data_IF_631174057181
#
_entry.id   IF_631174057181
#
_cell.length_a   1.000
_cell.length_b   1.000
_cell.length_c   1.000
_cell.angle_alpha   90.00
_cell.angle_beta   90.00
_cell.angle_gamma   90.00
#
_symmetry.space_group_name_H-M   'P 1'
#
loop_
_entity.id
_entity.type
_entity.pdbx_description
1 polymer ?
#
# COMPACT_ATOMS: atom_id res chain seq x y z
N UNK A 1 -9.04 -17.03 26.82
CA UNK A 1 -8.05 -17.18 25.76
C UNK A 1 -7.63 -15.83 24.96
N UNK A 2 -5.98 -15.31 25.09
CA UNK A 2 -6.44 -13.84 24.25
C UNK A 2 -5.94 -14.45 22.98
N UNK A 3 -6.47 -13.43 21.86
CA UNK A 3 -6.46 -13.86 20.61
C UNK A 3 -5.30 -12.69 19.57
N UNK A 4 -5.04 -12.94 18.63
CA UNK A 4 -4.08 -12.53 17.65
C UNK A 4 -5.16 -11.67 16.68
N UNK A 5 -5.10 -10.73 16.22
CA UNK A 5 -3.77 -9.47 16.34
C UNK A 5 -4.25 -9.13 17.78
N UNK A 6 -2.88 -9.07 18.70
CA UNK A 6 -3.01 -8.12 19.79
C UNK A 6 -2.69 -6.48 19.50
N UNK A 7 -3.55 -5.51 19.98
CA UNK A 7 -3.60 -4.38 20.16
C UNK A 7 -3.46 -3.69 21.40
N UNK A 8 -2.49 -3.17 22.39
CA UNK A 8 -2.11 -2.55 23.46
C UNK A 8 -2.07 -0.81 23.26
N UNK A 9 -2.80 -0.11 24.25
CA UNK A 9 -2.50 1.22 23.87
C UNK A 9 -1.85 1.64 25.23
N UNK A 10 -1.11 2.83 24.90
CA UNK A 10 -0.65 3.55 26.14
C UNK A 10 -1.54 4.21 26.99
N UNK A 11 -0.80 4.30 28.32
CA UNK A 11 -1.78 5.41 29.12
C UNK A 11 -0.86 6.90 29.15
N UNK A 12 0.37 6.94 28.58
CA UNK A 12 0.92 8.55 28.09
C UNK A 12 1.07 8.76 26.95
N UNK A 13 1.32 9.86 26.84
CA UNK A 13 1.17 10.18 25.41
C UNK A 13 2.70 10.08 24.57
N UNK A 14 2.81 9.76 23.76
CA UNK A 14 3.95 10.07 22.57
C UNK A 14 5.15 10.75 23.32
N UNK A 15 6.24 9.80 24.22
CA UNK A 15 7.48 10.55 24.69
C UNK A 15 8.10 11.11 23.01
N UNK A 16 8.79 12.30 22.37
CA UNK A 16 9.45 12.40 21.76
C UNK A 16 11.01 12.12 22.14
N UNK A 17 11.14 10.48 21.60
CA UNK A 17 12.23 9.64 21.85
C UNK A 17 12.92 9.77 20.58
N UNK A 18 13.93 9.79 20.32
CA UNK A 18 14.88 9.78 19.47
C UNK A 18 15.38 8.23 18.70
N UNK A 19 14.85 8.38 17.03
CA UNK A 19 14.95 6.93 16.93
C UNK A 19 16.64 6.91 15.80
N UNK A 20 17.20 5.58 16.38
CA UNK A 20 18.62 5.62 15.77
C UNK A 20 18.25 3.94 14.89
N UNK A 21 19.38 4.49 14.25
CA UNK A 21 19.69 3.31 13.05
C UNK A 21 20.23 2.14 13.98
N UNK A 22 19.83 0.68 13.52
CA UNK A 22 20.27 -0.35 14.63
C UNK A 22 20.60 -1.34 13.41
N UNK A 23 21.91 -1.34 12.85
CA UNK A 23 22.71 -2.21 11.77
C UNK A 23 22.15 -3.51 12.32
N UNK A 24 22.29 -3.92 13.27
CA UNK A 24 22.38 -5.18 13.99
C UNK A 24 20.95 -6.59 13.57
N UNK A 25 20.40 -5.92 12.22
CA UNK A 25 18.91 -5.81 12.18
C UNK A 25 19.02 -7.25 11.40
N UNK A 26 18.37 -8.79 12.15
CA UNK A 26 18.10 -9.95 10.96
C UNK A 26 16.62 -9.74 10.53
N UNK A 27 16.11 -10.01 9.31
CA UNK A 27 14.69 -9.89 8.94
C UNK A 27 14.53 -11.17 8.41
N UNK A 28 13.69 -11.87 8.99
CA UNK A 28 13.08 -13.21 8.45
C UNK A 28 12.40 -13.51 7.20
N UNK A 29 11.55 -14.07 6.75
CA UNK A 29 11.06 -14.50 5.25
C UNK A 29 9.58 -13.69 5.32
N UNK A 30 8.97 -13.49 6.68
CA UNK A 30 7.41 -13.31 6.74
C UNK A 30 7.74 -11.44 6.98
N UNK A 31 8.97 -11.14 7.54
CA UNK A 31 8.90 -9.96 7.85
C UNK A 31 9.41 -9.01 6.55
N UNK A 32 9.97 -9.94 6.11
CA UNK A 32 10.73 -9.16 4.37
C UNK A 32 9.52 -9.63 3.25
N UNK A 33 8.25 -9.98 3.29
CA UNK A 33 7.15 -10.14 2.99
C UNK A 33 6.33 -9.25 3.22
N UNK A 34 5.70 -9.04 4.52
CA UNK A 34 5.46 -8.04 5.19
C UNK A 34 5.79 -6.44 4.57
N UNK A 35 7.13 -6.20 5.05
CA UNK A 35 7.53 -4.96 4.67
C UNK A 35 7.38 -4.49 3.27
N UNK A 36 7.46 -4.89 1.99
CA UNK A 36 6.58 -5.35 0.83
C UNK A 36 5.12 -4.50 1.07
N UNK A 37 4.58 -5.67 1.77
CA UNK A 37 3.11 -4.88 1.90
C UNK A 37 2.30 -4.03 2.47
N UNK A 38 3.22 -3.77 3.45
CA UNK A 38 3.30 -2.46 3.93
C UNK A 38 3.73 -1.74 3.52
N UNK A 39 4.81 -1.49 2.60
CA UNK A 39 4.78 -0.54 1.71
C UNK A 39 4.15 0.05 0.51
N UNK A 40 2.88 -1.01 0.27
CA UNK A 40 1.95 -0.33 -0.70
C UNK A 40 0.79 0.19 -0.23
N UNK A 41 0.53 0.18 1.08
CA UNK A 41 -0.34 1.30 1.82
C UNK A 41 0.16 1.61 3.07
N UNK A 42 1.01 2.31 3.41
CA UNK A 42 1.85 2.94 4.41
C UNK A 42 3.09 3.72 3.85
N UNK A 43 3.82 3.67 2.73
CA UNK A 43 4.96 4.29 2.07
C UNK A 43 4.65 5.81 2.66
N UNK A 44 6.30 5.98 3.18
CA UNK A 44 6.94 6.96 3.83
C UNK A 44 6.20 6.98 5.59
N UNK A 45 5.42 6.11 5.94
CA UNK A 45 5.54 6.04 6.89
C UNK A 45 5.55 5.26 7.89
N UNK A 46 6.26 3.91 7.24
CA UNK A 46 6.55 2.64 7.47
C UNK A 46 8.55 3.16 8.04
N UNK A 47 8.68 2.32 9.18
CA UNK A 47 10.08 2.61 9.64
C UNK A 47 10.75 1.20 9.56
N UNK A 48 12.58 0.55 9.69
CA UNK A 48 12.77 -0.20 9.57
C UNK A 48 13.85 -0.68 9.80
N UNK A 49 14.44 -1.05 11.07
CA UNK A 49 15.80 -1.24 11.45
C UNK A 49 16.16 0.15 12.01
N UNK A 50 15.13 0.34 13.25
CA UNK A 50 15.25 1.98 14.01
C UNK A 50 14.75 1.25 15.40
N UNK A 51 15.53 1.74 16.90
CA UNK A 51 15.38 1.37 17.83
C UNK A 51 15.38 2.78 18.57
N UNK A 52 14.46 2.84 19.73
CA UNK A 52 14.32 4.12 20.37
C UNK A 52 16.12 4.15 21.43
N UNK A 53 16.51 5.45 21.26
CA UNK A 53 17.68 5.46 21.98
C UNK A 53 17.31 5.41 23.53
N UNK A 54 18.32 4.87 24.17
CA UNK A 54 17.91 4.12 25.33
C UNK A 54 19.43 4.10 25.80
N UNK A 55 20.28 3.92 25.08
CA UNK A 55 21.37 3.68 25.95
C UNK A 55 21.70 2.30 26.09
N UNK A 56 21.25 1.40 25.87
CA UNK A 56 21.50 0.11 26.04
C UNK A 56 21.91 -0.41 25.01
N UNK A 57 22.80 -1.57 25.08
CA UNK A 57 23.89 -2.40 23.90
C UNK A 57 22.68 -3.38 23.27
N UNK A 58 21.75 -3.47 23.65
CA UNK A 58 21.05 -4.28 22.62
C UNK A 58 19.41 -4.15 23.18
N UNK A 59 19.17 -3.07 22.32
CA UNK A 59 17.26 -1.99 22.45
C UNK A 59 16.79 -3.28 21.91
N UNK A 60 15.97 -3.34 22.43
CA UNK A 60 14.25 -3.68 21.81
C UNK A 60 14.00 -3.11 20.82
N UNK A 61 14.11 -4.48 19.86
CA UNK A 61 13.75 -3.88 18.09
C UNK A 61 12.65 -4.51 17.46
N UNK A 62 11.28 -3.29 17.15
CA UNK A 62 10.12 -3.21 16.53
C UNK A 62 10.40 -4.13 15.11
N UNK A 63 9.80 -5.22 15.04
CA UNK A 63 9.70 -5.33 13.44
C UNK A 63 9.10 -4.64 12.24
N UNK A 64 8.07 -3.88 12.90
CA UNK A 64 7.87 -2.23 11.77
C UNK A 64 7.49 -1.09 13.33
N UNK A 65 8.01 0.02 12.60
CA UNK A 65 7.39 1.10 12.90
C UNK A 65 6.90 2.08 12.35
N UNK A 66 5.41 1.87 12.86
CA UNK A 66 4.40 3.19 11.82
C UNK A 66 4.33 4.71 12.97
N UNK A 67 5.64 5.30 11.80
CA UNK A 67 5.13 6.85 12.47
C UNK A 67 4.15 7.74 11.75
N UNK A 68 3.40 8.26 12.09
CA UNK A 68 2.38 9.21 11.65
C UNK A 68 2.49 10.70 12.23
N UNK A 69 3.58 11.13 11.54
CA UNK A 69 3.90 12.91 11.95
C UNK A 69 2.49 13.41 12.39
N UNK A 70 1.42 13.82 11.29
CA UNK A 70 0.80 14.42 11.87
C UNK A 70 -0.22 14.56 13.38
N UNK A 71 -0.25 13.06 14.03
CA UNK A 71 -0.80 13.23 15.13
C UNK A 71 0.25 12.91 16.25
N UNK A 72 1.46 12.72 15.83
CA UNK A 72 2.50 12.08 17.04
C UNK A 72 2.39 10.67 17.09
N UNK A 73 2.09 10.48 15.95
CA UNK A 73 1.70 8.93 16.63
C UNK A 73 2.35 7.76 16.15
N UNK A 74 2.94 6.85 17.24
CA UNK A 74 4.39 5.85 16.65
C UNK A 74 3.63 4.12 17.57
N UNK A 75 3.49 3.69 16.24
CA UNK A 75 3.12 2.28 16.62
C UNK A 75 4.13 0.99 16.27
N UNK A 76 4.11 0.05 17.05
CA UNK A 76 5.20 -0.63 16.92
C UNK A 76 4.46 -2.11 16.77
N UNK A 77 4.83 -2.66 15.28
CA UNK A 77 3.98 -3.57 14.64
C UNK A 77 4.81 -5.06 14.73
N UNK A 78 4.85 -5.79 14.92
CA UNK A 78 5.30 -7.04 15.83
C UNK A 78 4.50 -8.04 14.85
N UNK A 79 5.67 -9.24 14.44
CA UNK A 79 4.85 -10.97 13.84
C UNK A 79 5.96 -11.41 15.08
N UNK A 80 4.72 -12.36 15.62
CA UNK A 80 4.69 -13.19 16.60
C UNK A 80 4.97 -14.56 15.44
N UNK A 81 5.82 -15.12 15.84
CA UNK A 81 5.93 -16.42 15.59
C UNK A 81 6.32 -17.54 16.88
N UNK A 82 5.72 -18.78 16.47
CA UNK A 82 5.67 -19.58 17.67
C UNK A 82 7.00 -20.22 18.77
N UNK A 83 7.26 -20.51 17.37
CA UNK A 83 9.35 -20.80 17.82
C UNK A 83 10.26 -19.98 16.69
N UNK A 84 11.76 -20.14 16.82
CA UNK A 84 12.70 -20.30 15.88
C UNK A 84 12.84 -20.73 14.74
N UNK A 85 13.05 -20.56 13.44
CA UNK A 85 13.20 -21.03 12.50
C UNK A 85 14.23 -22.29 12.40
N UNK A 86 15.08 -21.93 13.42
CA UNK A 86 16.82 -22.84 12.98
C UNK A 86 16.71 -23.44 14.36
N UNK A 87 16.24 -22.94 15.41
CA UNK A 87 16.38 -23.90 16.78
C UNK A 87 15.54 -24.05 17.16
N UNK A 88 14.21 -24.11 17.03
CA UNK A 88 13.02 -24.74 17.34
C UNK A 88 12.38 -24.31 18.53
N UNK A 89 13.29 -23.04 18.68
CA UNK A 89 13.28 -22.84 20.87
C UNK A 89 11.97 -22.22 20.24
N UNK A 90 10.61 -22.27 21.49
CA UNK A 90 9.57 -21.13 21.62
C UNK A 90 9.79 -20.00 22.01
N UNK A 91 9.61 -18.76 21.12
CA UNK A 91 9.65 -17.59 21.25
C UNK A 91 8.24 -17.12 21.42
N UNK A 92 7.82 -15.35 21.44
CA UNK A 92 6.65 -14.74 21.81
C UNK A 92 5.32 -14.91 22.75
N UNK A 93 6.28 -16.03 23.57
CA UNK A 93 4.74 -16.48 24.91
C UNK A 93 4.85 -15.55 26.01
N UNK A 94 5.82 -14.69 25.99
CA UNK A 94 5.87 -13.67 27.40
C UNK A 94 6.40 -12.52 26.58
N UNK A 95 6.19 -11.74 26.30
CA UNK A 95 6.67 -9.68 25.69
C UNK A 95 6.22 -9.09 26.42
N UNK A 96 6.08 -9.53 28.27
CA UNK A 96 5.00 -8.62 29.19
C UNK A 96 6.39 -7.47 29.00
N UNK A 97 7.49 -7.18 29.21
CA UNK A 97 8.77 -6.31 29.55
C UNK A 97 8.73 -5.75 28.06
N UNK A 98 8.54 -6.32 27.04
CA UNK A 98 8.97 -5.58 26.06
C UNK A 98 7.71 -4.49 26.01
N UNK A 99 6.74 -5.38 25.81
CA UNK A 99 5.49 -4.74 25.78
C UNK A 99 5.02 -3.47 26.72
N UNK A 100 5.49 -3.50 27.76
CA UNK A 100 5.16 -2.53 28.98
C UNK A 100 6.59 -1.12 28.87
N UNK A 101 7.74 -1.44 27.74
CA UNK A 101 8.87 -0.49 27.62
C UNK A 101 8.32 0.33 26.51
N UNK A 102 7.66 0.06 25.55
CA UNK A 102 7.27 0.91 24.43
C UNK A 102 5.88 1.64 25.13
N UNK A 103 4.67 1.03 25.66
CA UNK A 103 3.74 1.56 26.35
C UNK A 103 4.13 3.03 26.96
N UNK A 104 5.30 2.37 27.89
CA UNK A 104 5.87 3.49 28.59
C UNK A 104 6.15 5.34 27.56
N UNK A 105 6.40 4.63 26.57
CA UNK A 105 6.81 5.97 25.81
C UNK A 105 6.24 6.37 25.48
N UNK A 106 4.77 6.07 25.00
CA UNK A 106 3.29 6.01 24.59
C UNK A 106 3.23 5.39 23.29
N UNK A 107 3.57 5.03 22.93
CA UNK A 107 3.80 3.93 21.54
C UNK A 107 2.74 2.94 22.01
N UNK A 108 1.85 2.57 20.72
CA UNK A 108 0.32 1.85 20.15
C UNK A 108 1.28 0.47 20.18
N UNK A 109 1.01 -0.63 20.41
CA UNK A 109 1.85 -1.79 19.98
C UNK A 109 0.78 -2.86 19.20
N UNK A 110 0.65 -3.49 18.18
CA UNK A 110 -0.11 -4.47 17.23
C UNK A 110 0.99 -5.47 17.11
N UNK A 111 0.28 -6.64 17.64
CA UNK A 111 0.81 -8.01 16.96
C UNK A 111 0.00 -9.00 16.13
N UNK A 112 0.51 -9.28 15.08
CA UNK A 112 0.25 -10.21 14.62
C UNK A 112 0.88 -11.92 14.56
N UNK A 113 -0.04 -13.01 14.46
CA UNK A 113 0.50 -14.04 14.51
C UNK A 113 1.14 -14.04 13.03
N UNK A 114 2.44 -14.76 13.20
CA UNK A 114 2.79 -15.06 11.62
C UNK A 114 2.04 -15.70 10.50
N UNK A 115 1.05 -16.84 11.03
CA UNK A 115 -0.09 -17.24 10.58
C UNK A 115 -0.80 -16.06 9.50
N UNK A 116 -1.32 -14.98 10.32
CA UNK A 116 -1.81 -14.05 9.80
C UNK A 116 -1.41 -13.30 8.55
N UNK A 117 -0.04 -12.77 8.94
CA UNK A 117 0.76 -12.12 8.02
C UNK A 117 1.25 -12.76 6.16
N UNK A 118 1.15 -14.75 7.01
CA UNK A 118 1.42 -15.45 5.70
C UNK A 118 0.29 -15.50 5.41
N UNK A 119 -1.09 -15.84 5.13
CA UNK A 119 -2.10 -16.16 4.72
C UNK A 119 -2.68 -14.97 3.94
N UNK A 120 -2.75 -13.88 5.10
CA UNK A 120 -3.79 -12.82 4.95
C UNK A 120 -3.44 -10.94 5.07
N UNK A 121 -2.00 -11.14 4.42
CA UNK A 121 -1.48 -9.69 4.66
C UNK A 121 -2.00 -8.56 3.95
N UNK A 122 -3.09 -8.56 3.45
CA UNK A 122 -3.81 -7.14 3.21
C UNK A 122 -5.10 -7.06 4.09
N UNK A 123 -5.29 -8.11 5.15
CA UNK A 123 -6.27 -8.26 5.82
C UNK A 123 -5.57 -7.69 7.01
N UNK A 124 -4.32 -7.68 7.22
CA UNK A 124 -3.16 -7.53 8.60
C UNK A 124 -3.14 -5.85 8.24
N UNK A 125 -3.08 -5.60 6.58
CA UNK A 125 -2.68 -3.99 6.20
C UNK A 125 -4.10 -3.09 7.14
N UNK A 126 -5.09 -3.83 6.34
CA UNK A 126 -6.51 -3.51 6.98
C UNK A 126 -6.74 -3.41 8.25
N UNK A 127 -6.28 -3.71 9.43
CA UNK A 127 -6.50 -3.69 10.57
C UNK A 127 -6.08 -2.31 11.01
N UNK A 128 -4.81 -2.33 10.55
CA UNK A 128 -3.53 -1.19 10.95
C UNK A 128 -4.46 -0.17 10.52
N UNK A 129 -5.34 0.05 9.49
CA UNK A 129 -5.67 1.08 8.88
C UNK A 129 -6.83 1.72 9.42
N UNK A 130 -7.67 0.29 9.93
CA UNK A 130 -8.76 0.89 11.07
C UNK A 130 -8.34 1.03 12.62
N UNK A 131 -7.40 0.78 12.70
CA UNK A 131 -6.51 1.10 14.06
C UNK A 131 -6.27 2.68 14.13
N UNK A 132 -5.60 3.15 12.94
CA UNK A 132 -5.19 4.58 12.34
C UNK A 132 -6.78 5.28 12.69
N UNK A 133 -7.82 5.28 11.51
CA UNK A 133 -8.76 5.62 11.54
C UNK A 133 -9.80 5.82 13.10
N UNK A 134 -9.46 4.64 13.89
CA UNK A 134 -10.09 4.68 15.17
C UNK A 134 -9.22 5.75 16.22
N UNK A 135 -7.98 5.54 16.31
CA UNK A 135 -7.25 6.47 16.94
C UNK A 135 -6.65 8.19 16.63
N UNK A 136 -7.35 8.34 15.52
CA UNK A 136 -6.73 9.47 14.32
C UNK A 136 -8.40 10.21 14.09
N UNK A 137 -9.53 9.55 14.05
CA UNK A 137 -10.03 9.38 13.54
C UNK A 137 -10.41 9.90 12.08
N UNK A 138 -9.88 9.62 11.27
CA UNK A 138 -9.43 10.01 9.69
C UNK A 138 -10.06 8.96 8.62
N UNK A 139 -11.13 9.30 8.49
CA UNK A 139 -11.47 7.85 7.37
C UNK A 139 -10.68 7.71 6.58
N UNK A 140 -9.79 8.79 5.65
CA UNK A 140 -8.74 8.04 4.55
C UNK A 140 -7.66 6.80 4.62
N UNK A 141 -7.61 6.44 5.76
CA UNK A 141 -6.95 5.41 5.94
C UNK A 141 -8.19 3.74 5.82
N UNK A 142 -9.43 4.13 5.65
CA UNK A 142 -9.86 2.60 5.71
C UNK A 142 -10.32 2.89 4.51
N UNK A 143 -10.82 4.50 3.68
CA UNK A 143 -10.73 4.74 2.21
C UNK A 143 -10.15 3.83 1.41
N UNK A 144 -10.66 2.98 0.35
CA UNK A 144 -10.53 2.38 -0.60
C UNK A 144 -10.33 0.39 -0.20
N UNK A 145 -10.26 0.74 1.12
CA UNK A 145 -10.41 -0.71 1.94
C UNK A 145 -12.07 -1.53 2.37
N UNK A 146 -12.85 -0.97 1.91
CA UNK A 146 -14.28 -1.41 2.68
C UNK A 146 -14.74 -2.95 1.71
N UNK A 147 -13.66 -3.23 0.67
CA UNK A 147 -14.37 -4.45 0.42
C UNK A 147 -13.37 -5.39 0.65
N UNK A 148 -12.65 -5.33 1.59
CA UNK A 148 -11.50 -6.01 2.18
C UNK A 148 -12.40 -6.58 4.01
N UNK A 149 -12.74 -7.97 3.83
CA UNK A 149 -13.12 -9.03 5.19
C UNK A 149 -12.18 -8.29 6.27
N UNK A 150 -12.79 -8.43 7.52
CA UNK A 150 -11.68 -8.65 8.78
C UNK A 150 -11.16 -9.89 9.10
N UNK A 151 -9.63 -10.05 9.32
CA UNK A 151 -8.66 -10.85 9.64
C UNK A 151 -9.49 -11.81 10.34
N UNK A 152 -8.97 -13.13 10.49
CA UNK A 152 -9.50 -14.24 11.03
C UNK A 152 -8.56 -14.01 12.31
N UNK A 153 -9.40 -14.40 13.26
CA UNK A 153 -8.51 -14.24 14.70
C UNK A 153 -7.49 -15.98 14.98
N UNK A 154 -6.72 -16.06 15.55
CA UNK A 154 -5.55 -16.66 15.89
C UNK A 154 -5.31 -16.85 17.20
N UNK A 155 -5.78 -17.82 18.17
CA UNK A 155 -5.68 -18.25 19.51
C UNK A 155 -3.95 -17.98 19.32
N UNK A 156 -3.69 -17.27 20.88
CA UNK A 156 -2.18 -16.89 21.34
C UNK A 156 -2.05 -18.22 21.96
N UNK A 157 -0.75 -18.79 21.87
CA UNK A 157 -0.05 -19.63 22.08
C UNK A 157 0.59 -19.24 23.59
N UNK A 158 0.61 -20.88 24.59
CA UNK A 158 0.87 -20.61 25.59
C UNK A 158 2.87 -21.53 24.96
N UNK A 159 3.81 -21.67 26.27
CA UNK A 159 5.16 -22.10 25.95
C UNK A 159 4.79 -23.24 25.65
N UNK A 160 3.83 -24.22 26.24
CA UNK A 160 3.74 -25.56 25.59
C UNK A 160 3.56 -25.83 24.06
N UNK A 161 2.13 -24.82 23.92
CA UNK A 161 1.30 -25.02 22.50
C UNK A 161 2.49 -24.66 21.66
N UNK A 162 3.20 -23.67 21.58
CA UNK A 162 4.70 -23.32 21.06
C UNK A 162 5.49 -24.76 21.08
N UNK A 163 6.32 -25.49 21.79
CA UNK A 163 6.69 -26.28 21.77
C UNK A 163 6.16 -27.49 21.19
N UNK A 164 5.03 -27.68 20.62
CA UNK A 164 4.54 -28.74 20.39
C UNK A 164 4.12 -28.12 18.60
N UNK A 165 4.16 -26.62 18.59
CA UNK A 165 3.94 -26.42 17.29
C UNK A 165 5.28 -26.31 16.91
N UNK A 166 6.64 -26.42 17.57
CA UNK A 166 7.97 -26.61 16.96
C UNK A 166 8.02 -27.95 16.58
N UNK A 167 7.58 -29.16 17.49
CA UNK A 167 7.82 -30.77 17.60
C UNK A 167 7.26 -30.87 15.95
N UNK A 168 5.44 -30.65 15.92
CA UNK A 168 4.92 -31.07 14.40
C UNK A 168 5.17 -29.47 13.33
N UNK A 169 6.34 -28.85 13.47
CA UNK A 169 7.10 -27.97 12.27
C UNK A 169 5.54 -27.33 11.68
N UNK A 170 4.92 -26.45 12.49
CA UNK A 170 3.56 -26.00 12.56
C UNK A 170 3.84 -24.47 11.52
N UNK A 171 4.71 -24.22 11.20
CA UNK A 171 5.33 -22.92 10.51
C UNK A 171 5.12 -23.52 8.84
N UNK A 172 5.70 -24.41 8.70
CA UNK A 172 5.53 -25.05 7.43
C UNK A 172 4.29 -24.73 6.95
N UNK A 173 3.32 -25.45 7.56
CA UNK A 173 1.32 -25.03 6.83
C UNK A 173 1.26 -23.63 6.65
N UNK A 174 1.85 -22.66 6.79
CA UNK A 174 1.36 -21.00 6.36
C UNK A 174 3.15 -21.34 5.61
N UNK A 175 3.82 -20.70 6.03
CA UNK A 175 4.44 -20.37 5.40
C UNK A 175 5.35 -20.39 3.77
N UNK A 176 4.23 -21.55 3.21
CA UNK A 176 4.00 -21.74 1.73
C UNK A 176 3.14 -20.65 1.07
N UNK A 177 2.48 -19.90 1.62
CA UNK A 177 1.55 -19.25 1.01
C UNK A 177 2.76 -17.28 0.88
N UNK A 178 3.98 -17.47 1.30
CA UNK A 178 4.61 -16.41 1.05
C UNK A 178 4.65 -16.55 -0.20
N UNK A 179 4.45 -15.02 -0.78
CA UNK A 179 4.61 -14.81 -2.12
C UNK A 179 6.04 -14.71 -2.24
N UNK A 180 7.05 -14.95 -3.48
CA UNK A 180 8.56 -14.65 -4.20
C UNK A 180 7.81 -13.24 -4.27
N UNK A 181 8.93 -12.05 -3.40
CA UNK A 181 8.65 -10.79 -4.36
C UNK A 181 9.67 -10.71 -5.40
N UNK A 182 9.29 -10.07 -6.49
CA UNK A 182 9.91 -9.86 -7.90
C UNK A 182 10.24 -8.29 -7.71
N UNK A 183 10.81 -7.77 -6.58
CA UNK A 183 11.24 -6.15 -6.97
C UNK A 183 11.95 -5.87 -8.23
N UNK A 184 11.61 -5.97 -9.37
CA UNK A 184 11.85 -5.34 -10.64
C UNK A 184 11.98 -4.00 -11.31
N UNK A 185 12.85 -3.43 -11.71
CA UNK A 185 12.46 -1.77 -11.73
C UNK A 185 11.67 -1.84 -12.77
N UNK A 186 10.35 -1.33 -12.52
CA UNK A 186 9.11 -0.97 -13.70
C UNK A 186 9.96 -0.37 -14.51
N UNK A 187 9.26 -0.77 -15.92
CA UNK A 187 9.81 -0.36 -17.22
C UNK A 187 8.77 0.86 -17.99
N UNK A 188 7.66 1.08 -17.03
CA UNK A 188 6.95 2.02 -17.22
C UNK A 188 6.09 2.17 -15.86
N UNK A 189 6.09 3.74 -15.01
CA UNK A 189 5.22 3.91 -14.09
C UNK A 189 4.29 4.54 -14.58
N UNK A 190 2.77 4.16 -14.21
CA UNK A 190 1.78 4.62 -14.28
C UNK A 190 1.20 5.93 -12.78
N UNK A 191 1.37 6.90 -13.40
CA UNK A 191 1.20 7.26 -11.86
C UNK A 191 -0.51 8.65 -12.19
N UNK A 192 -1.24 8.26 -11.05
CA UNK A 192 -2.23 9.13 -10.66
C UNK A 192 -2.49 9.95 -9.52
N UNK A 193 -2.66 11.39 -10.33
CA UNK A 193 -3.31 12.12 -9.24
C UNK A 193 -4.63 11.75 -9.06
N UNK A 194 -5.15 11.69 -7.60
CA UNK A 194 -6.03 10.68 -7.15
C UNK A 194 -7.24 11.60 -7.27
N UNK A 195 -7.05 12.79 -7.12
CA UNK A 195 -8.05 13.84 -6.80
C UNK A 195 -8.80 13.93 -8.50
N UNK A 196 -7.95 13.41 -9.51
CA UNK A 196 -8.37 13.94 -10.74
C UNK A 196 -9.18 12.68 -10.39
N UNK A 197 -8.84 11.24 -10.78
CA UNK A 197 -9.05 10.05 -10.83
C UNK A 197 -10.32 9.94 -10.31
N UNK A 198 -10.54 10.39 -9.09
CA UNK A 198 -11.64 10.62 -8.14
C UNK A 198 -12.73 10.83 -9.22
N UNK A 199 -12.65 12.41 -9.85
CA UNK A 199 -13.76 13.23 -10.15
C UNK A 199 -13.81 12.71 -11.83
N UNK A 200 -12.75 11.61 -12.40
CA UNK A 200 -13.41 11.00 -13.48
C UNK A 200 -14.00 10.36 -12.97
N UNK A 201 -13.52 8.96 -12.33
CA UNK A 201 -15.01 8.19 -11.95
C UNK A 201 -16.36 8.69 -11.33
N UNK A 202 -16.23 9.55 -10.98
CA UNK A 202 -17.94 10.18 -10.56
C UNK A 202 -18.26 10.63 -12.32
N UNK A 203 -17.53 11.61 -13.07
CA UNK A 203 -18.15 11.94 -14.34
C UNK A 203 -18.49 10.78 -15.01
N UNK A 204 -17.69 9.70 -15.06
CA UNK A 204 -18.48 9.07 -15.86
C UNK A 204 -19.58 8.15 -15.43
N UNK A 205 -19.45 7.71 -14.04
CA UNK A 205 -20.81 7.38 -13.56
C UNK A 205 -22.04 8.27 -13.91
N UNK A 206 -21.78 9.73 -13.83
CA UNK A 206 -23.12 10.37 -13.87
C UNK A 206 -23.17 10.21 -15.50
N UNK A 207 -22.41 10.49 -16.50
CA UNK A 207 -22.29 9.64 -17.79
C UNK A 207 -23.24 8.51 -18.23
N UNK A 208 -22.29 7.64 -17.57
CA UNK A 208 -22.98 6.26 -18.11
C UNK A 208 -24.15 5.92 -17.47
N UNK A 209 -24.69 6.67 -16.61
CA UNK A 209 -25.74 5.96 -16.10
C UNK A 209 -27.24 7.01 -16.42
N UNK A 210 -26.81 8.07 -17.32
CA UNK A 210 -27.49 8.76 -18.20
C UNK A 210 -28.09 7.62 -19.04
N UNK A 211 -26.80 7.37 -19.97
CA UNK A 211 -26.88 6.71 -21.14
C UNK A 211 -27.56 5.51 -20.55
N UNK A 212 -27.26 4.18 -19.70
CA UNK A 212 -27.53 3.30 -19.76
C UNK A 212 -28.49 2.96 -18.35
N UNK A 213 -29.65 4.01 -17.81
CA UNK A 213 -30.50 3.84 -16.64
C UNK A 213 -30.27 2.89 -16.14
N UNK A 214 -30.64 1.34 -16.76
CA UNK A 214 -31.12 0.10 -15.96
C UNK A 214 -30.14 -0.69 -15.67
N UNK A 215 -28.89 -0.37 -16.02
CA UNK A 215 -27.81 -1.13 -16.05
C UNK A 215 -27.10 -0.66 -14.48
N UNK A 216 -27.16 -2.04 -13.48
CA UNK A 216 -26.00 -1.62 -12.29
C UNK A 216 -24.54 -1.36 -12.51
N UNK A 217 -24.13 -0.35 -12.42
CA UNK A 217 -22.70 -0.44 -12.06
C UNK A 217 -21.84 -0.72 -10.82
N UNK A 218 -20.82 -1.12 -10.32
CA UNK A 218 -19.74 -0.99 -9.55
C UNK A 218 -20.36 -0.09 -9.17
N UNK A 219 -20.62 -0.10 -7.24
CA UNK A 219 -20.60 0.69 -6.29
C UNK A 219 -19.65 1.69 -5.83
N UNK A 220 -17.81 1.12 -6.64
CA UNK A 220 -17.01 1.46 -6.28
C UNK A 220 -16.17 1.39 -7.49
N UNK A 221 -15.66 2.26 -8.09
CA UNK A 221 -14.63 2.20 -9.36
C UNK A 221 -13.35 0.58 -9.16
N UNK A 222 -13.23 0.08 -9.80
CA UNK A 222 -11.70 -1.31 -9.61
C UNK A 222 -10.55 -0.51 -9.75
N UNK A 223 -9.83 -0.98 -9.26
CA UNK A 223 -8.28 -0.13 -10.33
C UNK A 223 -7.89 -1.22 -10.44
N UNK A 224 -7.79 -2.53 -10.80
CA UNK A 224 -7.95 -3.47 -11.46
C UNK A 224 -8.37 -3.47 -12.80
N UNK A 225 -9.69 -3.04 -13.09
CA UNK A 225 -10.12 -2.74 -13.90
C UNK A 225 -10.19 -1.43 -15.19
N UNK A 226 -9.73 -0.63 -13.93
CA UNK A 226 -8.74 0.79 -14.93
C UNK A 226 -7.75 0.55 -15.20
N UNK A 227 -6.81 -0.46 -14.73
CA UNK A 227 -5.36 -1.08 -15.20
C UNK A 227 -5.31 -1.74 -16.61
N UNK A 228 -6.43 -2.77 -16.46
CA UNK A 228 -6.68 -3.54 -17.48
C UNK A 228 -6.86 -2.82 -19.10
N UNK A 229 -7.98 -1.75 -18.77
CA UNK A 229 -7.84 -0.76 -19.98
C UNK A 229 -7.14 -0.06 -20.47
N UNK A 230 -6.37 0.42 -19.67
CA UNK A 230 -5.35 1.49 -19.69
C UNK A 230 -3.85 0.53 -20.39
N UNK A 231 -3.96 -1.10 -20.17
CA UNK A 231 -2.62 -1.81 -20.94
C UNK A 231 -3.18 -2.69 -22.21
N UNK A 232 -4.51 -2.12 -22.46
CA UNK A 232 -5.22 -2.14 -23.70
C UNK A 232 -4.34 -1.04 -24.99
N UNK A 233 -4.24 -0.17 -24.43
CA UNK A 233 -3.42 1.27 -24.86
C UNK A 233 -1.80 0.65 -24.84
N UNK A 234 -1.58 -0.48 -24.72
CA UNK A 234 -0.13 -0.62 -24.56
C UNK A 234 0.73 -0.29 -25.82
N UNK A 235 0.55 -0.40 -26.85
CA UNK A 235 0.88 -0.17 -27.90
C UNK A 235 1.87 1.25 -28.01
N UNK A 236 1.11 2.35 -26.93
CA UNK A 236 1.38 3.89 -26.95
C UNK A 236 2.80 4.03 -26.15
N UNK A 237 3.37 2.50 -25.45
CA UNK A 237 4.37 2.97 -24.78
C UNK A 237 5.83 2.07 -26.06
N UNK A 238 6.59 2.66 -26.53
CA UNK A 238 7.50 2.36 -27.42
C UNK A 238 8.48 1.77 -26.79
N UNK A 239 8.85 1.38 -25.48
CA UNK A 239 9.65 0.52 -24.65
C UNK A 239 9.01 -0.70 -24.79
N UNK A 240 7.83 -0.60 -24.50
CA UNK A 240 6.65 -2.03 -23.89
C UNK A 240 6.90 -2.88 -25.42
N UNK A 241 7.11 -2.33 -26.51
CA UNK A 241 7.18 -2.59 -27.57
C UNK A 241 7.94 -3.33 -28.01
N UNK A 242 9.52 -3.17 -27.49
CA UNK A 242 10.75 -3.82 -27.60
C UNK A 242 11.47 -4.62 -26.88
N UNK A 243 10.54 -4.97 -25.44
CA UNK A 243 10.77 -5.80 -24.89
C UNK A 243 9.86 -7.58 -25.10
N UNK A 244 11.38 -8.68 -25.02
CA UNK A 244 10.32 -9.72 -24.89
C UNK A 244 10.16 -10.09 -23.67
N UNK A 245 9.25 -11.09 -23.19
CA UNK A 245 8.39 -11.61 -21.83
C UNK A 245 7.81 -10.73 -20.93
N UNK A 246 8.33 -11.16 -19.57
CA UNK A 246 7.12 -9.89 -18.78
C UNK A 246 7.19 -8.82 -18.85
N UNK A 247 6.41 -7.82 -18.48
CA UNK A 247 6.71 -6.91 -18.27
C UNK A 247 6.26 -5.80 -16.61
N UNK A 248 7.18 -5.30 -16.38
CA UNK A 248 7.01 -4.85 -15.21
C UNK A 248 6.68 -3.67 -15.17
N UNK A 249 5.36 -2.97 -14.52
CA UNK A 249 4.83 -1.97 -14.40
C UNK A 249 4.76 -1.13 -12.73
N UNK A 250 4.67 -0.19 -12.49
CA UNK A 250 4.24 0.11 -11.34
C UNK A 250 2.86 0.82 -11.26
N UNK A 251 2.19 1.01 -10.78
CA UNK A 251 0.62 1.54 -10.94
C UNK A 251 0.78 2.63 -9.13
N UNK A 252 0.85 4.07 -9.07
CA UNK A 252 0.99 4.52 -7.73
C UNK A 252 -0.10 5.70 -7.87
N UNK A 253 -1.17 5.95 -7.07
CA UNK A 253 -1.88 6.48 -6.86
C UNK A 253 -1.92 7.57 -5.65
N UNK A 254 -1.85 8.48 -5.70
CA UNK A 254 -1.41 10.22 -4.56
C UNK A 254 -2.67 10.38 -3.81
N UNK A 255 -2.68 10.03 -2.71
CA UNK A 255 -3.80 10.29 -2.14
C UNK A 255 -4.23 10.75 -1.12
N UNK A 256 -3.96 12.40 -1.38
CA UNK A 256 -4.66 13.69 -0.18
C UNK A 256 -5.30 13.16 0.38
N UNK A 257 -4.69 13.45 2.05
CA UNK A 257 -5.20 13.33 3.47
C UNK A 257 -6.32 14.88 3.56
N UNK A 258 -6.49 15.33 2.79
CA UNK A 258 -7.42 17.02 3.38
C UNK A 258 -8.81 16.64 1.40
N UNK A 259 -8.85 15.24 1.42
CA UNK A 259 -9.66 15.05 0.10
C UNK A 259 -10.30 13.52 0.23
N UNK A 260 -11.10 13.42 0.37
CA UNK A 260 -11.84 11.76 0.83
C UNK A 260 -12.02 11.26 -0.94
N UNK A 261 -11.88 9.94 -1.00
CA UNK A 261 -11.27 9.38 -2.20
C UNK A 261 -12.93 8.08 -2.11
N UNK A 262 -14.01 8.51 -1.87
CA UNK A 262 -14.54 7.00 -2.07
C UNK A 262 -15.06 6.51 -2.96
N UNK A 263 -14.93 6.58 -4.21
CA UNK A 263 -15.56 6.07 -5.21
C UNK A 263 -14.63 5.01 -6.23
N UNK A 264 -13.51 4.84 -5.70
CA UNK A 264 -12.55 3.68 -5.82
C UNK A 264 -12.22 2.90 -4.41
N UNK A 265 -11.70 1.23 -5.16
CA UNK A 265 -11.49 0.07 -4.28
C UNK A 265 -9.99 0.10 -4.48
N UNK A 266 -9.34 -0.59 -3.40
CA UNK A 266 -8.08 -1.07 -3.38
C UNK A 266 -7.97 -2.32 -3.59
N UNK A 267 -8.33 -2.88 -4.76
CA UNK A 267 -9.22 -4.56 -4.84
C UNK A 267 -7.82 -5.23 -5.17
N UNK A 268 -6.69 -4.56 -5.62
CA UNK A 268 -5.37 -4.99 -6.03
C UNK A 268 -3.83 -4.73 -5.54
N UNK A 269 -3.19 -5.41 -4.53
CA UNK A 269 -2.38 -4.87 -4.75
C UNK A 269 -0.79 -5.14 -5.80
N UNK A 270 -1.43 -5.73 -6.32
CA UNK A 270 -0.67 -6.98 -7.64
C UNK A 270 -1.25 -7.40 -8.63
N UNK A 271 -1.12 -6.96 -9.94
CA UNK A 271 -1.89 -7.61 -11.14
C UNK A 271 -1.54 -8.02 -12.07
N UNK A 272 -1.84 -9.25 -12.19
CA UNK A 272 -1.25 -10.48 -13.63
C UNK A 272 -2.38 -10.01 -14.47
N UNK A 273 -1.26 -9.50 -15.38
CA UNK A 273 -2.92 -9.76 -17.21
C UNK A 273 -1.86 -9.38 -17.99
N UNK A 274 -2.01 -10.93 -18.60
CA UNK A 274 -0.65 -11.99 -20.13
C UNK A 274 0.46 -11.44 -19.03
N UNK A 275 1.47 -10.82 -20.13
CA UNK A 275 2.37 -10.58 -19.67
C UNK A 275 3.00 -9.52 -18.74
N UNK A 276 1.79 -8.74 -18.56
CA UNK A 276 1.94 -7.61 -17.63
C UNK A 276 2.16 -8.22 -16.25
N UNK A 277 3.32 -7.27 -15.25
CA UNK A 277 3.11 -7.36 -13.58
C UNK A 277 2.95 -6.30 -13.21
N UNK A 278 2.39 -5.68 -12.52
CA UNK A 278 1.26 -4.74 -12.12
C UNK A 278 1.55 -3.95 -10.62
N UNK A 279 2.60 -3.85 -10.04
CA UNK A 279 3.15 -3.04 -8.54
C UNK A 279 2.16 -1.77 -8.33
N UNK A 280 1.15 -2.10 -7.35
CA UNK A 280 0.21 -1.04 -7.02
C UNK A 280 0.03 -0.49 -5.88
N UNK A 281 0.55 0.79 -5.66
CA UNK A 281 0.68 1.61 -4.23
C UNK A 281 -0.22 2.57 -4.35
N UNK A 282 -0.75 2.73 -2.98
CA UNK A 282 -1.66 3.58 -2.82
C UNK A 282 -0.86 4.42 -1.38
N UNK A 283 -0.40 6.00 -1.92
CA UNK A 283 0.55 6.44 -1.44
C UNK A 283 -0.51 7.48 -0.81
N UNK A 284 -0.42 7.52 0.39
CA UNK A 284 -1.56 8.71 1.26
C UNK A 284 -0.55 10.23 1.74
N UNK A 285 -0.98 11.43 1.54
CA UNK A 285 -0.34 12.59 1.51
C UNK A 285 -0.67 13.85 1.91
N UNK A 286 -0.03 14.38 2.86
CA UNK A 286 -0.16 15.92 2.95
C UNK A 286 0.65 16.80 2.60
N UNK A 287 1.52 16.65 1.94
CA UNK A 287 1.87 17.39 0.26
C UNK A 287 0.77 17.66 -0.58
N UNK A 288 0.76 18.91 -1.73
CA UNK A 288 -0.18 19.15 -2.82
C UNK A 288 0.35 18.03 -3.67
N UNK A 289 -0.46 16.70 -4.02
CA UNK A 289 -0.25 16.04 -4.95
C UNK A 289 1.04 16.30 -6.35
N UNK A 290 0.86 17.17 -7.01
CA UNK A 290 1.08 17.29 -7.89
C UNK A 290 2.46 17.82 -8.03
N UNK A 291 2.88 18.70 -6.33
CA UNK A 291 4.71 18.37 -6.18
C UNK A 291 5.14 17.49 -5.57
N UNK A 292 4.42 16.47 -4.92
CA UNK A 292 4.77 15.25 -4.52
C UNK A 292 5.00 14.22 -5.88
N UNK A 293 4.77 14.07 -6.99
CA UNK A 293 4.18 13.66 -7.93
C UNK A 293 6.04 13.80 -8.56
N UNK A 294 5.47 15.38 -8.96
CA UNK A 294 6.93 16.31 -9.28
C UNK A 294 8.33 15.25 -8.27
N UNK A 295 8.53 15.74 -7.10
CA UNK A 295 9.71 15.43 -6.29
C UNK A 295 10.24 13.61 -6.45
N UNK A 296 8.61 12.68 -6.93
CA UNK A 296 9.23 11.36 -6.73
C UNK A 296 9.68 11.02 -8.04
N UNK A 297 9.16 11.78 -9.66
CA UNK A 297 9.86 11.62 -10.66
C UNK A 297 11.10 11.99 -10.55
N UNK A 298 11.42 13.18 -10.12
CA UNK A 298 12.67 13.58 -9.95
C UNK A 298 13.70 12.84 -9.42
N UNK A 299 12.96 12.28 -8.12
CA UNK A 299 14.14 11.84 -6.83
C UNK A 299 14.19 9.91 -7.82
N UNK A 300 13.59 9.56 -8.19
CA UNK A 300 13.42 8.40 -8.48
C UNK A 300 13.64 8.12 -10.41
N UNK A 301 14.48 9.48 -10.88
CA UNK A 301 14.56 9.60 -12.14
C UNK A 301 13.93 8.65 -13.12
N UNK A 302 12.38 9.05 -13.21
CA UNK A 302 11.40 7.95 -13.69
C UNK A 302 11.30 8.24 -15.57
N UNK A 303 11.77 7.20 -16.28
CA UNK A 303 11.74 7.00 -17.47
C UNK A 303 10.53 7.46 -18.44
N UNK A 304 9.53 6.82 -18.24
CA UNK A 304 8.48 6.18 -18.85
C UNK A 304 7.25 6.46 -17.60
N UNK A 305 6.38 7.15 -18.54
CA UNK A 305 5.22 8.34 -17.50
C UNK A 305 4.45 7.94 -18.41
N UNK A 306 2.86 7.50 -17.51
CA UNK A 306 1.84 7.35 -18.06
C UNK A 306 1.06 8.27 -17.00
N UNK A 307 0.90 9.62 -17.39
CA UNK A 307 0.76 10.81 -15.83
C UNK A 307 -1.29 10.58 -16.23
N UNK A 308 -1.66 10.57 -15.03
CA UNK A 308 -3.21 10.52 -14.93
C UNK A 308 -3.71 11.60 -14.01
N UNK A 309 -3.68 12.42 -14.95
CA UNK A 309 -3.91 14.09 -14.28
C UNK A 309 -4.53 15.43 -14.82
N UNK A 310 -4.83 16.26 -14.56
CA UNK A 310 -5.56 17.30 -14.84
C UNK A 310 -5.52 18.48 -14.56
N UNK A 311 -4.26 18.93 -13.83
CA UNK A 311 -3.54 20.04 -12.89
C UNK A 311 -3.09 21.19 -13.42
N UNK A 312 -3.54 22.40 -13.31
CA UNK A 312 -2.72 23.22 -14.34
C UNK A 312 -1.36 23.97 -13.82
N UNK A 313 -0.87 23.11 -12.54
CA UNK A 313 0.71 22.80 -11.99
C UNK A 313 1.45 21.79 -13.11
N UNK A 314 1.01 21.20 -13.89
CA UNK A 314 1.88 20.06 -14.45
C UNK A 314 2.52 20.67 -15.82
N UNK A 315 1.79 21.57 -16.55
CA UNK A 315 2.96 22.09 -17.27
C UNK A 315 3.57 23.04 -17.42
N UNK A 316 3.98 23.44 -16.01
CA UNK A 316 4.74 24.36 -15.56
C UNK A 316 6.54 23.10 -14.50
N UNK A 317 5.77 21.72 -14.20
CA UNK A 317 6.49 20.97 -13.40
C UNK A 317 7.18 20.25 -14.40
N UNK A 318 6.60 19.64 -15.68
CA UNK A 318 6.51 18.29 -16.70
C UNK A 318 8.44 19.27 -17.91
N UNK A 319 8.33 20.46 -18.02
CA UNK A 319 9.99 20.73 -18.33
C UNK A 319 10.97 20.37 -17.70
N UNK A 320 11.02 19.93 -16.04
CA UNK A 320 11.49 20.00 -15.73
C UNK A 320 12.54 17.73 -15.92
N UNK A 321 11.30 16.99 -15.70
CA UNK A 321 11.37 16.06 -16.01
C UNK A 321 12.23 15.38 -17.16
N UNK A 322 13.50 14.54 -17.01
CA UNK A 322 14.28 13.72 -17.92
C UNK A 322 13.54 12.58 -18.17
N UNK A 323 12.03 12.64 -18.38
CA UNK A 323 11.35 11.52 -18.98
C UNK A 323 11.79 11.08 -20.92
N UNK A 324 11.40 10.00 -21.30
CA UNK A 324 12.06 9.24 -22.45
C UNK A 324 10.73 9.46 -23.52
N UNK A 325 9.74 9.18 -22.33
CA UNK A 325 8.58 8.71 -23.29
C UNK A 325 7.31 9.45 -21.81
N UNK A 326 6.82 10.74 -22.23
CA UNK A 326 5.30 10.71 -21.10
C UNK A 326 4.05 10.79 -21.76
N UNK A 327 3.29 10.22 -21.47
CA UNK A 327 1.29 9.66 -22.16
C UNK A 327 0.79 10.52 -21.35
N UNK A 328 -0.34 10.82 -21.21
CA UNK A 328 -1.36 11.22 -20.35
C UNK A 328 -2.78 10.49 -20.77
N UNK A 329 -3.07 10.53 -19.27
CA UNK A 329 -4.83 10.30 -19.20
C UNK A 329 -5.44 11.80 -18.67
N UNK A 330 -6.30 12.33 -19.27
CA UNK A 330 -6.62 13.08 -19.14
C UNK A 330 -8.14 13.45 -19.90
N UNK A 331 -9.41 14.56 -19.65
CA UNK A 331 -10.07 15.05 -20.49
C UNK A 331 -9.93 15.43 -21.78
N UNK A 332 -10.29 14.82 -23.19
CA UNK A 332 -10.55 15.35 -23.98
C UNK A 332 -10.56 16.92 -24.42
N UNK A 333 -11.81 17.68 -24.08
CA UNK A 333 -11.93 18.84 -23.63
C UNK A 333 -11.98 19.37 -22.22
N UNK A 334 -11.28 21.05 -22.40
CA UNK A 334 -11.10 21.87 -21.46
C UNK A 334 -9.81 21.13 -20.08
N UNK A 335 -9.37 20.70 -20.80
CA UNK A 335 -7.90 20.03 -20.09
C UNK A 335 -6.89 21.52 -19.90
N UNK A 336 -6.28 21.29 -18.70
CA UNK A 336 -4.78 21.97 -18.48
C UNK A 336 -3.75 21.35 -19.25
N UNK A 337 -3.87 20.32 -19.54
CA UNK A 337 -2.85 19.41 -19.92
C UNK A 337 -2.15 19.77 -21.16
N UNK A 338 -1.02 19.72 -21.62
CA UNK A 338 -0.04 20.02 -22.79
C UNK A 338 -0.84 19.28 -24.23
N UNK A 339 -1.19 19.66 -25.32
CA UNK A 339 -1.92 18.97 -26.29
C UNK A 339 -0.78 18.41 -27.25
N UNK A 340 0.57 19.10 -27.20
CA UNK A 340 1.45 18.35 -28.46
C UNK A 340 2.08 16.81 -27.95
N UNK A 341 1.51 16.28 -26.42
CA UNK A 341 1.88 14.98 -25.47
C UNK A 341 0.68 13.94 -26.16
N UNK A 342 0.77 12.99 -26.52
CA UNK A 342 -0.07 11.61 -26.70
C UNK A 342 -1.09 11.48 -25.16
N UNK A 343 -2.32 11.43 -25.82
CA UNK A 343 -3.15 11.02 -24.24
C UNK A 343 -4.10 10.20 -24.58
N UNK A 344 -4.60 9.55 -23.60
CA UNK A 344 -5.95 8.45 -23.67
C UNK A 344 -6.94 9.49 -22.96
N UNK A 345 -7.77 9.38 -23.58
CA UNK A 345 -9.13 10.20 -23.15
C UNK A 345 -9.46 9.81 -21.57
N UNK A 346 -9.78 10.02 -20.36
CA UNK A 346 -10.06 9.46 -19.41
C UNK A 346 -11.77 8.93 -19.29
N UNK A 347 -12.49 9.06 -19.87
CA UNK A 347 -14.25 8.30 -19.87
C UNK A 347 -13.73 7.04 -20.33
N UNK A 348 -13.12 6.45 -21.37
CA UNK A 348 -13.46 5.12 -21.27
C UNK A 348 -12.66 4.49 -20.89
N UNK A 349 -11.65 5.03 -20.02
CA UNK A 349 -10.74 3.64 -18.52
C UNK A 349 -11.53 3.55 -17.77
N UNK A 350 -11.93 4.84 -17.14
CA UNK A 350 -12.93 5.22 -15.97
C UNK A 350 -14.33 4.40 -15.89
N UNK A 351 -15.04 4.47 -17.24
CA UNK A 351 -16.09 3.73 -18.18
C UNK A 351 -15.88 1.92 -17.17
N UNK A 352 -14.91 1.23 -17.89
CA UNK A 352 -14.71 -0.01 -17.34
C UNK A 352 -14.57 -0.29 -16.04
N UNK A 353 -13.42 0.85 -15.60
CA UNK A 353 -13.39 0.53 -13.66
C UNK A 353 -14.46 0.76 -13.26
N UNK A 354 -15.97 1.30 -13.53
CA UNK A 354 -17.29 1.22 -13.27
C UNK A 354 -18.12 -0.09 -13.32
N UNK A 355 -17.41 -1.10 -13.95
CA UNK A 355 -17.81 -1.87 -14.82
C UNK A 355 -18.73 -1.69 -16.09
N UNK A 356 -18.74 -1.05 -17.21
CA UNK A 356 -18.78 -1.07 -18.19
C UNK A 356 -18.06 -2.13 -18.52
N UNK A 357 -19.19 -2.87 -19.82
CA UNK A 357 -18.32 -3.62 -21.49
C UNK A 357 -17.89 -3.11 -22.57
N UNK A 358 -16.76 -3.63 -23.33
CA UNK A 358 -16.70 -2.63 -24.44
C UNK A 358 -17.40 -2.06 -25.12
N UNK A 359 -18.50 -2.74 -25.37
CA UNK A 359 -20.03 -2.71 -26.20
C UNK A 359 -20.67 -1.56 -25.76
N UNK A 360 -20.16 -0.92 -24.62
CA UNK A 360 -20.99 -0.27 -23.99
C UNK A 360 -20.72 1.12 -23.52
N UNK A 361 -19.28 1.27 -24.21
CA UNK A 361 -18.91 2.48 -23.89
C UNK A 361 -19.12 3.20 -25.36
#
# INVERSE_FOLDING_TARGET
>A
MEQYPKIYYPKNQLNNEDLIDFENYKSGLSESYFDYKLSKYFKGHIKTKKVIDNGWKYPYQPDFILYYQKYNLCIDIEIDEPYAMGSKKPIHFDDDKRNKFFLSKGWHIIRFAEEQICRYPDLCCKMISEFLRFVTGESIWTEGLEDFKSIPDISAWTKTDAEKMAETSSRDFYLKFLQKIDLQKPQVSIIADGIFLNSQIIEAHTLYSEIWPEKKFLDKAKVSLLLKELLRYNSHFNVLNSLTGKKYLEFRVYISTYHSMYNFTFDSDLIYFGDYIINVYYVRTEKIICFEIDDYILDNNINNILLIADDPAYPGLMPKWNCSEIMLMRKSLNSYMPLDLRYIDSSFPSGRAIGLEINEL
#
